data_IF_940796082898
#
_entry.id   IF_940796082898
#
_cell.length_a   1.000
_cell.length_b   1.000
_cell.length_c   1.000
_cell.angle_alpha   90.00
_cell.angle_beta   90.00
_cell.angle_gamma   90.00
#
_symmetry.space_group_name_H-M   'P 1'
#
loop_
_entity.id
_entity.type
_entity.pdbx_description
1 polymer ?
#
# COMPACT_ATOMS: atom_id res chain seq x y z
N UNK A 1 33.51 -8.88 -9.81
CA UNK A 1 34.95 -9.48 -9.93
C UNK A 1 36.58 -8.71 -9.96
N UNK A 2 36.80 -8.07 -9.20
CA UNK A 2 35.66 -7.37 -8.34
C UNK A 2 35.30 -6.49 -10.02
N UNK A 3 35.62 -6.77 -10.88
CA UNK A 3 35.09 -5.69 -12.47
C UNK A 3 32.98 -6.12 -11.59
N UNK A 4 32.35 -5.23 -12.53
CA UNK A 4 30.88 -5.01 -12.05
C UNK A 4 31.07 -3.60 -11.69
N UNK A 5 30.68 -2.95 -12.59
CA UNK A 5 30.30 -1.28 -12.37
C UNK A 5 30.02 -0.51 -10.82
N UNK A 6 30.63 0.03 -10.38
CA UNK A 6 30.27 1.21 -9.40
C UNK A 6 28.91 1.59 -9.78
N UNK A 7 28.24 1.07 -9.65
CA UNK A 7 26.22 1.64 -10.08
C UNK A 7 25.90 2.96 -9.54
N UNK A 8 26.63 3.73 -10.81
CA UNK A 8 25.82 5.34 -9.97
C UNK A 8 24.25 5.33 -9.98
N UNK A 9 23.74 5.27 -8.09
CA UNK A 9 22.47 5.43 -7.47
C UNK A 9 22.13 6.46 -7.30
N UNK A 10 21.67 7.37 -7.97
CA UNK A 10 21.77 8.61 -8.25
C UNK A 10 20.46 8.68 -6.73
N UNK A 11 20.85 9.87 -5.49
CA UNK A 11 20.18 10.09 -4.47
C UNK A 11 19.49 11.07 -4.84
N UNK A 12 19.93 12.20 -5.88
CA UNK A 12 18.51 13.13 -5.91
C UNK A 12 18.42 13.78 -7.31
N UNK A 13 17.57 13.24 -7.73
CA UNK A 13 16.52 13.93 -9.12
C UNK A 13 15.66 14.95 -9.33
N UNK A 14 15.90 16.08 -10.28
CA UNK A 14 15.15 16.40 -10.18
C UNK A 14 15.03 16.93 -11.82
N UNK A 15 13.74 17.30 -12.63
CA UNK A 15 13.51 17.37 -14.01
C UNK A 15 12.05 17.92 -14.10
N UNK A 16 11.72 18.78 -14.94
CA UNK A 16 10.57 19.75 -15.12
C UNK A 16 10.64 20.04 -16.85
N UNK A 17 9.41 19.87 -17.21
CA UNK A 17 9.02 20.05 -18.53
C UNK A 17 8.02 21.18 -18.66
N UNK A 18 8.19 22.29 -18.89
CA UNK A 18 7.00 23.29 -19.39
C UNK A 18 6.80 23.64 -20.52
N UNK A 19 5.81 23.97 -21.02
CA UNK A 19 5.06 24.24 -22.18
C UNK A 19 3.71 25.78 -21.90
N UNK A 20 4.38 26.82 -22.51
CA UNK A 20 3.91 27.89 -22.26
C UNK A 20 3.58 27.99 -21.23
N UNK A 21 4.89 28.37 -19.86
CA UNK A 21 4.56 28.40 -18.50
C UNK A 21 3.67 27.39 -17.67
N UNK A 22 3.03 26.09 -18.40
CA UNK A 22 2.12 25.19 -18.23
C UNK A 22 3.21 24.10 -17.72
N UNK A 23 3.25 23.97 -16.59
CA UNK A 23 4.15 22.15 -15.80
C UNK A 23 3.71 21.36 -16.69
N UNK A 24 3.91 20.97 -17.61
CA UNK A 24 3.59 18.82 -18.29
C UNK A 24 3.86 18.17 -17.45
N UNK A 25 4.91 18.21 -17.04
CA UNK A 25 5.64 16.88 -16.58
C UNK A 25 6.92 17.18 -15.49
N UNK A 26 6.66 16.66 -14.24
CA UNK A 26 8.43 16.55 -13.51
C UNK A 26 8.55 15.47 -12.57
N UNK A 27 9.70 15.16 -12.69
CA UNK A 27 10.18 14.01 -11.52
C UNK A 27 10.96 14.97 -10.37
N UNK A 28 10.56 14.65 -9.16
CA UNK A 28 11.29 14.62 -8.12
C UNK A 28 11.81 13.41 -7.06
N UNK A 29 12.68 13.44 -7.28
CA UNK A 29 13.69 11.91 -6.51
C UNK A 29 14.37 12.35 -5.43
N UNK A 30 14.22 11.70 -4.25
CA UNK A 30 15.27 11.58 -3.09
C UNK A 30 15.57 10.21 -2.49
N UNK A 31 17.04 10.19 -2.59
CA UNK A 31 16.80 8.40 -2.45
C UNK A 31 17.87 7.90 -1.72
N UNK A 32 18.15 7.46 -0.05
CA UNK A 32 19.40 6.85 0.29
C UNK A 32 18.92 5.13 0.39
N UNK A 33 20.25 5.17 0.24
CA UNK A 33 20.53 3.48 0.22
C UNK A 33 21.09 2.98 1.58
N UNK A 34 20.82 1.94 2.09
CA UNK A 34 21.59 1.33 2.72
C UNK A 34 23.06 0.70 2.74
N UNK A 35 23.93 1.32 4.00
CA UNK A 35 25.08 0.92 3.79
C UNK A 35 25.40 -0.30 4.54
N UNK A 36 24.95 -1.15 3.57
CA UNK A 36 25.03 -3.21 4.02
C UNK A 36 25.84 -3.51 2.44
N UNK A 37 26.58 -2.77 1.62
CA UNK A 37 26.62 -3.22 0.52
C UNK A 37 25.80 -3.52 -0.37
N UNK A 38 24.55 -3.75 -0.30
CA UNK A 38 22.97 -3.37 -1.01
C UNK A 38 22.60 -2.30 -1.92
N UNK A 39 21.89 -2.30 -2.79
CA UNK A 39 21.77 -1.17 -3.29
C UNK A 39 20.11 -1.13 -3.48
N UNK A 40 19.58 -1.66 -2.11
CA UNK A 40 18.34 -1.26 -1.22
C UNK A 40 18.21 0.14 -0.63
N UNK A 41 17.09 0.80 -1.18
CA UNK A 41 16.55 2.11 -0.68
C UNK A 41 16.65 1.82 1.10
N UNK A 42 16.89 2.57 1.59
CA UNK A 42 16.42 2.93 3.38
C UNK A 42 15.42 4.24 3.58
N UNK A 43 15.42 5.05 2.53
CA UNK A 43 15.06 6.26 1.91
C UNK A 43 14.42 6.41 0.57
N UNK A 44 13.38 6.42 0.53
CA UNK A 44 12.90 7.32 -0.73
C UNK A 44 11.75 7.97 -1.19
N UNK A 45 12.09 9.04 -1.19
CA UNK A 45 10.57 10.56 -1.39
C UNK A 45 10.51 10.37 -3.30
N UNK A 46 9.62 10.16 -3.80
CA UNK A 46 9.59 9.86 -5.22
C UNK A 46 8.06 11.09 -6.10
N UNK A 47 8.02 11.70 -6.58
CA UNK A 47 6.84 12.55 -7.15
C UNK A 47 7.47 12.79 -8.65
N UNK A 48 6.35 11.77 -9.23
CA UNK A 48 6.41 11.85 -10.78
C UNK A 48 5.00 12.69 -11.24
N UNK A 49 5.04 13.63 -11.62
CA UNK A 49 3.86 14.64 -12.11
C UNK A 49 3.38 13.99 -13.66
N UNK A 50 2.56 14.36 -14.25
CA UNK A 50 2.25 14.19 -15.24
C UNK A 50 0.82 14.82 -15.81
N UNK A 51 0.56 16.48 -16.37
CA UNK A 51 -0.64 16.98 -15.74
C UNK A 51 -1.88 16.10 -15.99
N UNK A 52 -2.81 16.04 -15.85
CA UNK A 52 -3.08 16.98 -14.07
C UNK A 52 -2.77 15.65 -13.24
N UNK A 53 -2.09 14.45 -13.35
CA UNK A 53 -1.72 13.20 -12.43
C UNK A 53 -0.39 13.25 -11.80
N UNK A 54 -0.83 13.12 -10.77
CA UNK A 54 0.89 13.04 -9.96
C UNK A 54 0.74 11.44 -8.86
N UNK A 55 2.04 10.66 -9.49
CA UNK A 55 2.44 9.70 -8.65
C UNK A 55 3.19 10.06 -7.44
N UNK A 56 3.23 9.27 -6.44
CA UNK A 56 3.85 9.27 -5.29
C UNK A 56 4.21 8.25 -4.76
N UNK A 57 5.62 8.11 -4.28
CA UNK A 57 6.05 6.79 -3.76
C UNK A 57 6.76 7.44 -2.47
N UNK A 58 6.34 6.87 -0.99
CA UNK A 58 7.24 7.06 0.10
C UNK A 58 7.86 5.71 0.28
N UNK A 59 8.85 5.75 1.12
CA UNK A 59 9.67 4.59 1.87
C UNK A 59 10.36 5.15 2.83
N UNK A 60 10.41 4.68 4.14
CA UNK A 60 11.48 5.49 5.29
C UNK A 60 11.05 3.58 6.06
N UNK A 61 12.70 3.24 5.82
CA UNK A 61 13.07 2.18 6.43
C UNK A 61 14.30 2.29 7.57
N UNK A 62 14.28 3.53 7.69
CA UNK A 62 15.35 4.00 8.90
C UNK A 62 15.46 4.05 9.75
N UNK A 63 14.76 4.02 10.07
CA UNK A 63 14.14 3.51 11.80
C UNK A 63 14.09 2.19 12.48
N UNK A 64 14.86 2.01 13.53
CA UNK A 64 15.14 0.86 14.04
C UNK A 64 14.06 -0.52 14.14
N UNK A 65 12.95 0.20 14.68
CA UNK A 65 12.04 -0.43 14.67
C UNK A 65 10.21 -0.47 13.66
N UNK A 66 10.69 0.53 12.80
CA UNK A 66 9.48 1.39 11.87
C UNK A 66 9.70 1.07 10.53
N UNK A 67 9.06 0.39 9.73
CA UNK A 67 9.19 0.75 8.56
C UNK A 67 7.65 1.26 7.94
N UNK A 68 7.72 1.91 7.24
CA UNK A 68 6.77 2.97 6.28
C UNK A 68 7.17 2.45 4.85
N UNK A 69 5.80 2.33 4.02
CA UNK A 69 6.26 2.64 2.40
C UNK A 69 4.56 3.30 2.01
N UNK A 70 4.31 4.16 1.20
CA UNK A 70 2.84 4.73 1.31
C UNK A 70 3.44 5.06 -0.77
N UNK A 71 2.18 4.97 -1.41
CA UNK A 71 2.15 5.36 -2.94
C UNK A 71 0.32 5.89 -3.17
N UNK A 72 0.44 7.02 -3.94
CA UNK A 72 -0.45 7.59 -4.29
C UNK A 72 -0.44 8.14 -5.93
N UNK A 73 -1.67 7.53 -6.61
CA UNK A 73 -1.98 8.15 -8.01
C UNK A 73 -2.50 9.07 -7.52
N UNK A 74 -2.85 10.43 -7.67
CA UNK A 74 -3.51 11.72 -7.58
C UNK A 74 -3.83 12.75 -9.10
N UNK A 75 -5.09 12.99 -9.10
CA UNK A 75 -5.79 13.98 -10.07
C UNK A 75 -5.78 15.04 -9.36
N UNK A 76 -4.65 16.49 -9.02
CA UNK A 76 -5.15 17.69 -8.21
C UNK A 76 -4.77 16.92 -6.87
N UNK A 77 -5.80 17.39 -5.96
CA UNK A 77 -6.10 16.79 -4.35
C UNK A 77 -6.86 15.53 -4.31
N UNK A 78 -7.65 14.96 -5.10
CA UNK A 78 -7.87 13.83 -5.06
C UNK A 78 -7.26 12.15 -5.40
N UNK A 79 -7.50 11.53 -4.59
CA UNK A 79 -6.63 10.11 -4.46
C UNK A 79 -7.42 9.40 -5.44
N UNK A 80 -6.98 8.91 -6.54
CA UNK A 80 -7.14 8.08 -7.07
C UNK A 80 -7.38 6.72 -6.78
N UNK A 81 -5.62 6.20 -6.36
CA UNK A 81 -5.12 5.10 -6.08
C UNK A 81 -4.59 4.87 -4.58
N UNK A 82 -4.16 4.83 -3.75
CA UNK A 82 -3.54 4.91 -2.66
C UNK A 82 -3.19 3.87 -1.94
N UNK A 83 -1.51 3.51 -1.35
CA UNK A 83 -1.84 2.69 -0.68
C UNK A 83 -0.94 2.99 0.51
N UNK A 84 -0.57 2.64 1.51
CA UNK A 84 0.07 3.28 3.08
C UNK A 84 0.09 2.34 3.88
N UNK A 85 1.66 1.41 4.52
CA UNK A 85 1.34 0.61 4.87
C UNK A 85 2.32 1.10 6.35
N UNK A 86 2.72 0.99 7.68
CA UNK A 86 3.47 0.78 8.17
C UNK A 86 3.43 -0.75 8.86
N UNK A 87 4.57 -1.15 9.20
CA UNK A 87 5.45 -2.12 9.89
C UNK A 87 5.76 -2.08 10.95
N UNK A 88 5.57 -2.33 12.29
CA UNK A 88 6.36 -2.10 13.33
C UNK A 88 6.88 -3.34 13.68
N UNK A 89 8.21 -3.47 14.59
CA UNK A 89 8.90 -4.72 14.58
C UNK A 89 9.54 -4.78 16.24
N UNK A 90 9.40 -6.21 16.58
CA UNK A 90 9.68 -6.02 18.43
C UNK A 90 11.35 -6.24 18.14
N UNK A 91 12.15 -4.40 18.17
CA UNK A 91 13.27 -4.61 18.84
C UNK A 91 13.78 -4.14 16.76
N UNK A 92 15.23 -4.61 16.71
CA UNK A 92 15.97 -4.11 15.36
C UNK A 92 15.24 -5.56 14.51
N UNK A 93 14.58 -4.50 12.90
CA UNK A 93 14.22 -5.72 12.44
C UNK A 93 14.45 -6.61 11.72
N UNK A 94 16.00 -7.06 11.25
CA UNK A 94 16.99 -8.05 11.05
C UNK A 94 16.83 -9.05 12.25
N UNK A 95 16.31 -9.02 13.19
CA UNK A 95 15.98 -10.46 14.13
C UNK A 95 14.88 -10.00 15.49
N UNK A 96 13.57 -9.58 14.34
CA UNK A 96 12.97 -9.39 15.23
C UNK A 96 11.33 -9.99 14.30
N UNK A 97 10.17 -10.35 14.74
CA UNK A 97 9.07 -10.60 13.91
C UNK A 97 8.30 -9.35 14.09
N UNK A 98 7.28 -9.01 13.50
CA UNK A 98 6.38 -8.08 12.66
C UNK A 98 5.83 -8.18 14.46
N UNK A 99 4.99 -7.09 15.03
CA UNK A 99 4.13 -7.09 16.18
C UNK A 99 3.17 -6.49 15.64
N UNK A 100 3.20 -5.81 14.60
CA UNK A 100 1.82 -4.69 14.21
C UNK A 100 2.07 -4.20 12.17
N UNK A 101 0.86 -4.69 11.78
CA UNK A 101 1.13 -4.12 9.93
C UNK A 101 -0.13 -3.19 11.00
N UNK A 102 0.23 -1.78 9.89
CA UNK A 102 -1.23 -0.84 9.97
C UNK A 102 -0.78 -0.28 8.74
N UNK A 103 -1.93 0.50 8.08
CA UNK A 103 -2.25 1.18 6.89
C UNK A 103 -3.45 1.15 6.25
N UNK A 104 -3.33 1.14 4.89
CA UNK A 104 -4.82 1.61 3.98
C UNK A 104 -4.55 1.14 2.66
N UNK A 105 -5.43 0.69 1.77
CA UNK A 105 -5.63 1.02 0.62
C UNK A 105 -7.00 1.72 0.10
N UNK A 106 -7.01 2.47 -1.14
CA UNK A 106 -8.03 3.54 -1.13
C UNK A 106 -7.99 3.62 -2.99
N UNK A 107 -9.06 3.35 -2.77
CA UNK A 107 -9.25 3.42 -4.37
C UNK A 107 -10.46 4.57 -4.82
N UNK A 108 -10.15 5.55 -5.13
CA UNK A 108 -11.04 7.10 -4.99
C UNK A 108 -11.99 7.47 -3.39
N UNK A 109 -13.01 6.95 -3.46
CA UNK A 109 -13.71 7.41 -1.82
C UNK A 109 -13.09 6.07 -1.36
N UNK A 110 -13.32 4.86 -1.77
CA UNK A 110 -13.19 3.44 -0.52
C UNK A 110 -11.83 3.33 -0.48
N UNK A 111 -12.06 3.76 0.75
CA UNK A 111 -10.35 3.29 1.89
C UNK A 111 -10.42 1.73 3.11
N UNK A 112 -9.95 0.97 2.42
CA UNK A 112 -10.00 -0.30 3.16
C UNK A 112 -8.60 -0.14 4.37
N UNK A 113 -9.01 0.44 6.07
CA UNK A 113 -8.32 0.60 6.81
C UNK A 113 -7.98 -1.12 7.20
N UNK A 114 -6.50 -1.00 7.74
CA UNK A 114 -6.18 -2.28 7.40
C UNK A 114 -4.86 -2.20 8.94
N UNK A 115 -5.41 -3.08 9.84
CA UNK A 115 -4.64 -3.07 10.97
C UNK A 115 -4.63 -4.86 11.47
N UNK A 116 -3.60 -5.63 11.16
CA UNK A 116 -2.93 -6.69 11.04
C UNK A 116 -1.91 -6.96 12.86
N UNK A 117 -2.23 -7.44 14.04
CA UNK A 117 -1.68 -7.41 14.83
C UNK A 117 -1.48 -8.83 15.37
N UNK A 118 -0.47 -9.38 14.52
CA UNK A 118 0.17 -11.19 14.93
C UNK A 118 0.77 -11.54 16.35
N UNK A 119 -0.50 -12.40 16.14
CA UNK A 119 -0.87 -13.28 17.90
C UNK A 119 1.21 -13.77 17.56
N UNK A 120 1.50 -14.17 19.57
CA UNK A 120 3.04 -14.61 19.55
C UNK A 120 2.73 -16.14 19.50
N UNK A 121 1.58 -16.82 19.13
CA UNK A 121 1.31 -18.27 19.10
C UNK A 121 0.38 -18.52 17.68
N UNK A 122 -0.06 -18.69 17.36
CA UNK A 122 -1.04 -19.01 15.80
C UNK A 122 -1.59 -20.20 16.20
N UNK A 123 -1.17 -21.22 17.23
CA UNK A 123 -1.94 -22.07 17.68
C UNK A 123 -3.10 -22.08 18.33
N UNK A 124 -3.17 -20.65 18.92
CA UNK A 124 -4.22 -20.04 19.89
C UNK A 124 -5.25 -18.98 19.37
N UNK A 125 -4.88 -19.10 17.93
CA UNK A 125 -5.97 -18.72 17.21
C UNK A 125 -7.00 -18.84 16.69
N UNK A 126 -8.46 -19.25 17.22
CA UNK A 126 -9.49 -19.28 16.78
C UNK A 126 -10.52 -18.77 15.76
N UNK A 127 -10.10 -17.49 15.43
CA UNK A 127 -10.13 -16.53 13.98
C UNK A 127 -9.30 -15.77 13.47
N UNK A 128 -9.04 -15.51 12.10
CA UNK A 128 -8.54 -13.98 11.67
C UNK A 128 -9.30 -13.13 12.40
N UNK A 129 -10.21 -12.87 12.51
CA UNK A 129 -11.50 -11.44 12.86
C UNK A 129 -10.20 -11.16 14.22
N UNK A 130 -9.38 -12.17 15.09
CA UNK A 130 -8.98 -11.78 16.06
C UNK A 130 -7.60 -10.92 16.15
N UNK A 131 -6.96 -11.02 14.91
CA UNK A 131 -5.75 -10.47 14.73
C UNK A 131 -5.74 -9.49 13.41
N UNK A 132 -6.49 -9.89 12.56
CA UNK A 132 -6.16 -9.12 11.04
C UNK A 132 -7.85 -8.22 11.45
N UNK A 133 -7.81 -7.08 11.17
CA UNK A 133 -8.83 -6.04 11.46
C UNK A 133 -9.13 -5.13 10.30
N UNK A 134 -10.01 -5.45 9.25
CA UNK A 134 -9.89 -4.80 7.78
C UNK A 134 -11.58 -3.96 7.84
N UNK A 135 -10.87 -2.43 8.10
CA UNK A 135 -12.48 -1.83 8.15
C UNK A 135 -12.60 -1.14 6.93
N UNK A 136 -13.98 -1.12 6.04
CA UNK A 136 -14.02 -0.11 5.16
C UNK A 136 -14.77 0.95 5.46
N UNK A 137 -14.07 2.21 4.81
CA UNK A 137 -14.91 3.41 4.57
C UNK A 137 -15.33 3.91 3.08
N UNK A 138 -16.23 4.65 2.83
CA UNK A 138 -17.37 5.80 1.78
C UNK A 138 -17.14 6.73 2.26
N UNK A 139 -16.53 7.92 1.10
CA UNK A 139 -16.59 9.21 1.31
C UNK A 139 -16.51 9.62 3.06
N UNK A 140 -14.98 8.97 3.72
CA UNK A 140 -14.88 9.30 5.42
C UNK A 140 -15.54 8.61 6.12
N UNK A 141 -16.97 7.72 5.69
CA UNK A 141 -17.65 7.43 6.67
C UNK A 141 -17.60 5.70 6.84
N UNK A 142 -17.92 5.65 8.07
CA UNK A 142 -17.73 3.69 8.19
C UNK A 142 -19.20 3.08 6.98
N UNK A 143 -18.41 2.09 6.00
CA UNK A 143 -19.15 1.33 5.30
C UNK A 143 -19.49 -0.19 5.70
N UNK A 144 -18.13 -0.67 5.93
CA UNK A 144 -17.97 -2.28 6.80
C UNK A 144 -17.24 -2.41 7.49
N UNK A 145 -16.45 -3.77 6.98
CA UNK A 145 -15.78 -4.51 7.49
C UNK A 145 -15.50 -5.79 6.50
N UNK A 146 -14.10 -6.39 6.71
CA UNK A 146 -14.00 -7.85 6.27
C UNK A 146 -14.05 -8.42 7.43
N UNK A 147 -14.97 -9.72 7.25
CA UNK A 147 -14.55 -11.07 8.22
C UNK A 147 -14.18 -12.12 7.23
N UNK A 148 -13.79 -12.97 8.31
CA UNK A 148 -13.65 -14.51 7.33
C UNK A 148 -14.63 -15.54 7.95
N UNK A 149 -15.21 -16.41 6.81
CA UNK A 149 -16.19 -17.19 7.06
C UNK A 149 -15.73 -18.74 6.44
N UNK A 150 -15.58 -19.39 7.17
CA UNK A 150 -15.61 -21.44 6.99
C UNK A 150 -16.68 -21.50 6.19
N UNK A 151 -16.69 -21.61 5.16
CA UNK A 151 -18.13 -22.21 4.08
C UNK A 151 -17.77 -23.92 3.88
N UNK A 152 -18.51 -24.20 3.87
CA UNK A 152 -18.96 -25.86 3.45
C UNK A 152 -18.38 -26.20 2.66
N UNK A 153 -17.19 -27.03 2.58
CA UNK A 153 -16.25 -27.77 1.98
C UNK A 153 -15.10 -26.75 1.89
N UNK A 154 -15.11 -25.60 1.83
CA UNK A 154 -14.19 -25.23 2.13
C UNK A 154 -12.71 -25.35 3.49
N UNK A 155 -11.50 -25.21 3.26
CA UNK A 155 -10.67 -26.17 4.21
C UNK A 155 -9.92 -24.71 4.44
N UNK A 156 -10.31 -23.33 4.01
CA UNK A 156 -9.65 -22.22 4.98
C UNK A 156 -11.01 -21.38 5.12
N UNK A 157 -10.63 -19.91 5.83
CA UNK A 157 -11.67 -19.28 5.66
C UNK A 157 -11.30 -18.01 4.55
N UNK A 158 -12.61 -17.82 3.88
CA UNK A 158 -12.77 -17.45 2.86
C UNK A 158 -13.05 -15.87 2.98
N UNK A 159 -12.28 -14.42 3.12
CA UNK A 159 -13.07 -13.57 3.54
C UNK A 159 -13.85 -12.60 2.72
N UNK A 160 -15.11 -11.78 3.59
CA UNK A 160 -15.65 -11.38 3.09
C UNK A 160 -16.11 -9.61 3.31
N UNK A 161 -16.96 -8.64 2.67
CA UNK A 161 -17.33 -7.54 3.39
C UNK A 161 -18.38 -7.67 3.79
N UNK A 162 -19.00 -7.95 5.39
CA UNK A 162 -19.54 -7.17 5.61
C UNK A 162 -20.02 -5.96 5.97
N UNK A 163 -21.42 -5.31 5.20
CA UNK A 163 -21.70 -4.06 4.98
C UNK A 163 -22.38 -3.75 6.22
N UNK A 164 -22.78 -2.60 6.60
CA UNK A 164 -23.50 -2.14 7.79
C UNK A 164 -24.89 -2.52 7.80
N UNK A 165 -25.82 -3.11 6.68
CA UNK A 165 -26.75 -3.43 6.84
C UNK A 165 -26.97 -5.04 6.92
N UNK A 166 -25.92 -5.87 7.49
CA UNK A 166 -25.79 -6.73 7.74
C UNK A 166 -25.21 -7.81 6.31
N UNK A 167 -25.62 -7.27 5.09
CA UNK A 167 -25.15 -8.47 3.93
C UNK A 167 -23.75 -8.60 3.86
N UNK A 168 -23.68 -9.56 2.77
CA UNK A 168 -22.34 -9.87 3.04
C UNK A 168 -22.00 -10.30 0.97
N UNK A 169 -20.59 -10.10 0.83
CA UNK A 169 -19.89 -10.37 -0.03
C UNK A 169 -18.58 -10.53 -0.36
N UNK A 170 -18.64 -11.56 -1.08
CA UNK A 170 -17.37 -12.47 -1.51
C UNK A 170 -16.29 -11.29 -1.69
N UNK A 171 -15.13 -11.31 -1.11
CA UNK A 171 -14.19 -10.06 -1.21
C UNK A 171 -13.54 -9.85 -2.29
N UNK A 172 -13.59 -11.29 -3.08
CA UNK A 172 -13.01 -12.02 -4.59
C UNK A 172 -13.87 -11.06 -5.90
N UNK A 173 -15.12 -11.52 -5.44
CA UNK A 173 -16.26 -10.71 -6.50
C UNK A 173 -16.00 -9.44 -6.01
N UNK A 174 -15.73 -8.40 -5.61
CA UNK A 174 -15.43 -7.38 -5.22
C UNK A 174 -14.47 -6.79 -6.14
N UNK A 175 -13.34 -7.41 -6.00
CA UNK A 175 -12.13 -7.34 -6.80
C UNK A 175 -11.91 -7.82 -8.23
N UNK A 176 -12.67 -9.10 -8.49
CA UNK A 176 -13.48 -9.31 -9.74
C UNK A 176 -13.81 -7.90 -10.93
N UNK A 177 -15.02 -7.68 -10.01
CA UNK A 177 -15.42 -6.62 -10.71
C UNK A 177 -15.04 -5.21 -10.99
N UNK A 178 -13.80 -5.19 -9.96
CA UNK A 178 -12.76 -4.02 -9.99
C UNK A 178 -11.93 -4.02 -11.24
N UNK A 179 -11.28 -5.36 -11.55
CA UNK A 179 -10.78 -5.75 -12.44
C UNK A 179 -11.26 -5.45 -13.65
N UNK A 180 -12.65 -6.25 -13.81
CA UNK A 180 -13.23 -6.00 -15.21
C UNK A 180 -13.31 -4.66 -15.46
N UNK A 181 -13.83 -3.72 -14.52
CA UNK A 181 -13.59 -1.98 -14.52
C UNK A 181 -12.25 -1.07 -15.04
N UNK A 182 -11.37 -2.27 -14.54
CA UNK A 182 -9.85 -1.29 -14.90
C UNK A 182 -9.66 -1.47 -16.21
N UNK A 183 -9.99 -2.77 -16.65
CA UNK A 183 -9.77 -3.59 -18.37
C UNK A 183 -10.34 -2.83 -19.46
N UNK A 184 -11.84 -2.12 -18.87
CA UNK A 184 -12.69 -1.57 -19.78
C UNK A 184 -12.63 0.48 -19.80
N UNK A 185 -11.21 0.33 -19.02
CA UNK A 185 -11.11 1.63 -19.01
C UNK A 185 -9.55 2.11 -19.99
N UNK A 186 -9.16 0.92 -19.90
CA UNK A 186 -7.69 0.68 -20.93
C UNK A 186 -8.66 0.66 -22.47
N UNK A 187 -9.64 0.24 -22.46
CA UNK A 187 -10.15 0.37 -24.30
C UNK A 187 -10.63 1.49 -25.03
N UNK A 188 -10.92 2.63 -23.51
CA UNK A 188 -11.95 3.89 -23.48
C UNK A 188 -9.98 4.91 -24.08
N UNK A 189 -8.87 4.33 -23.73
CA UNK A 189 -7.95 5.62 -23.78
C UNK A 189 -6.61 4.96 -24.65
#
# INVERSE_FOLDING_TARGET
TPFGDEYYSPTVIEATLDINNVKQASLSAEVTYKNDGTDDASFADVSYFVNPYTLDVDLDDTKASVSTFAQYLRKGDDVLIGWDLTATYNGVKIESNITKLEGNFQLGSVIFNIVITPPADLSTVESYDDFIIITISVDGKAAGKVVWEVEAGADEPVPYVQFNDGSKQALADIFESLGESLEDLEDIL
#
